data_IF_128381628042
#
_entry.id   IF_128381628042
#
_cell.length_a   1.000
_cell.length_b   1.000
_cell.length_c   1.000
_cell.angle_alpha   90.00
_cell.angle_beta   90.00
_cell.angle_gamma   90.00
#
_symmetry.space_group_name_H-M   'P 1'
#
loop_
_entity.id
_entity.type
_entity.pdbx_description
1 polymer ?
#
# COMPACT_ATOMS: atom_id res chain seq x y z
N UNK A 1 -42.06 19.16 35.07
CA UNK A 1 -41.74 17.98 34.84
C UNK A 1 -41.15 17.60 33.46
N UNK A 2 -41.47 17.92 32.41
CA UNK A 2 -41.34 17.54 31.28
C UNK A 2 -40.24 18.23 30.79
N UNK A 3 -39.92 19.63 31.36
CA UNK A 3 -38.25 20.11 30.74
C UNK A 3 -37.56 19.33 31.35
N UNK A 4 -37.28 18.74 32.55
CA UNK A 4 -36.19 17.57 33.25
C UNK A 4 -36.05 16.73 32.34
N UNK A 5 -37.30 15.28 31.72
CA UNK A 5 -37.03 14.66 31.05
C UNK A 5 -36.90 15.20 29.55
N UNK A 6 -37.11 16.29 28.79
CA UNK A 6 -36.53 16.04 27.57
C UNK A 6 -34.76 17.00 27.57
N UNK A 7 -34.46 17.18 28.90
CA UNK A 7 -32.61 17.65 28.59
C UNK A 7 -32.00 16.15 29.46
N UNK A 8 -32.74 15.40 30.06
CA UNK A 8 -32.14 13.14 29.96
C UNK A 8 -32.44 12.75 28.55
N UNK A 9 -32.90 13.01 27.71
CA UNK A 9 -33.07 12.80 26.25
C UNK A 9 -32.15 12.41 25.61
N UNK A 10 -31.60 14.71 25.58
CA UNK A 10 -30.77 15.03 24.75
C UNK A 10 -29.62 14.53 25.46
N UNK A 11 -29.79 14.44 26.73
CA UNK A 11 -28.05 13.46 26.90
C UNK A 11 -28.11 12.39 26.68
N UNK A 12 -28.60 11.31 26.37
CA UNK A 12 -29.00 9.96 26.25
C UNK A 12 -28.20 9.74 24.89
N UNK A 13 -29.09 10.66 24.12
CA UNK A 13 -28.43 10.83 22.35
C UNK A 13 -27.26 11.05 21.94
N UNK A 14 -26.82 12.44 23.19
CA UNK A 14 -25.78 12.46 23.09
C UNK A 14 -24.54 11.25 23.04
N UNK A 15 -25.14 10.92 24.32
CA UNK A 15 -23.83 9.45 24.12
C UNK A 15 -24.03 7.89 23.25
N UNK A 16 -24.88 7.94 22.83
CA UNK A 16 -24.83 6.98 21.59
C UNK A 16 -24.35 7.22 20.72
N UNK A 17 -24.59 9.00 20.51
CA UNK A 17 -23.48 9.28 18.78
C UNK A 17 -21.76 9.15 19.02
N UNK A 18 -21.62 8.73 20.65
CA UNK A 18 -20.13 8.27 20.72
C UNK A 18 -19.39 6.87 20.52
N UNK A 19 -19.93 6.16 19.75
CA UNK A 19 -19.60 4.43 19.35
C UNK A 19 -19.23 4.87 17.92
N UNK A 20 -17.93 5.56 17.86
CA UNK A 20 -17.24 5.62 16.27
C UNK A 20 -16.93 3.93 16.32
N UNK A 21 -17.50 3.53 15.48
CA UNK A 21 -16.96 2.35 15.05
C UNK A 21 -15.58 2.45 14.72
N UNK A 22 -15.15 1.72 15.49
CA UNK A 22 -13.46 1.83 15.41
C UNK A 22 -13.24 0.99 14.26
N UNK A 23 -12.64 1.61 13.07
CA UNK A 23 -12.51 0.91 11.85
C UNK A 23 -11.83 0.16 12.36
N UNK A 24 -12.13 -1.32 12.24
CA UNK A 24 -11.19 -2.35 12.54
C UNK A 24 -10.23 -2.99 11.29
N UNK A 25 -8.57 -1.86 10.84
CA UNK A 25 -8.18 -2.52 10.25
C UNK A 25 -6.84 -3.40 10.78
N UNK A 26 -6.04 -3.94 10.37
CA UNK A 26 -4.80 -4.80 11.31
C UNK A 26 -4.07 -3.86 11.32
N UNK A 27 -2.81 -4.59 12.09
CA UNK A 27 -1.67 -3.56 12.03
C UNK A 27 -0.56 -4.42 11.14
N UNK A 28 0.13 -3.69 10.31
CA UNK A 28 1.43 -3.89 9.73
C UNK A 28 2.38 -4.83 11.02
N UNK A 29 2.50 -5.74 10.63
CA UNK A 29 3.99 -6.37 11.79
C UNK A 29 4.88 -6.19 11.46
N UNK A 30 5.58 -5.47 9.90
CA UNK A 30 6.38 -4.99 9.92
C UNK A 30 6.75 -3.58 10.18
N UNK A 31 7.84 -3.25 10.91
CA UNK A 31 8.00 -1.93 11.91
C UNK A 31 8.19 -1.02 10.57
N UNK A 32 8.04 0.06 10.64
CA UNK A 32 8.39 1.10 9.17
C UNK A 32 9.69 1.63 9.58
N UNK A 33 10.75 1.46 8.94
CA UNK A 33 12.54 2.02 8.69
C UNK A 33 12.68 2.82 7.95
N UNK A 34 13.73 4.09 8.00
CA UNK A 34 14.12 4.76 6.75
C UNK A 34 14.95 3.74 6.29
N UNK A 35 14.46 4.16 4.61
CA UNK A 35 15.38 3.43 3.95
C UNK A 35 17.09 4.53 3.68
N UNK A 36 18.01 3.71 3.74
CA UNK A 36 19.26 4.87 3.71
C UNK A 36 20.38 3.81 2.57
N UNK A 37 20.27 2.85 2.29
CA UNK A 37 20.73 2.07 0.98
C UNK A 37 20.40 2.45 -0.31
N UNK A 38 21.51 1.87 -0.72
CA UNK A 38 21.70 2.11 -2.29
C UNK A 38 21.28 0.93 -3.15
N UNK A 39 20.92 -0.03 -2.71
CA UNK A 39 20.63 -1.73 -3.63
C UNK A 39 19.22 -0.98 -4.37
N UNK A 40 18.30 0.04 -4.29
CA UNK A 40 17.02 0.46 -4.82
C UNK A 40 17.17 1.12 -5.02
N UNK A 41 16.43 1.71 -6.47
CA UNK A 41 16.16 3.11 -6.38
C UNK A 41 14.49 3.68 -6.20
N UNK A 42 14.50 4.74 -5.59
CA UNK A 42 13.20 5.23 -4.68
C UNK A 42 12.86 7.00 -5.52
N UNK A 43 13.28 6.75 -6.52
CA UNK A 43 13.31 8.26 -7.22
C UNK A 43 12.33 8.42 -8.03
N UNK A 44 11.34 6.93 -8.74
CA UNK A 44 11.04 6.54 -9.99
C UNK A 44 9.61 5.67 -8.67
N UNK A 45 9.17 4.52 -9.87
CA UNK A 45 8.43 3.18 -9.58
C UNK A 45 9.04 1.70 -10.07
N UNK A 46 8.47 0.55 -10.15
CA UNK A 46 8.93 -0.36 -10.31
C UNK A 46 7.33 -0.93 -10.93
N UNK A 47 7.46 -1.44 -12.24
CA UNK A 47 6.45 -2.45 -13.03
C UNK A 47 6.72 -3.16 -13.57
N UNK A 48 5.78 -4.33 -13.66
CA UNK A 48 6.06 -5.52 -14.19
C UNK A 48 5.34 -5.57 -15.81
N UNK A 49 5.18 -6.79 -16.46
CA UNK A 49 4.13 -6.83 -17.40
C UNK A 49 3.49 -7.38 -17.54
N UNK A 50 2.46 -8.08 -17.90
CA UNK A 50 1.26 -9.29 -17.35
C UNK A 50 1.75 -10.41 -16.78
N UNK A 51 1.71 -9.83 -15.47
CA UNK A 51 2.07 -10.83 -14.59
C UNK A 51 0.59 -11.37 -13.52
N UNK A 52 0.61 -12.00 -12.37
CA UNK A 52 -0.10 -12.25 -11.25
C UNK A 52 -1.47 -12.30 -11.97
N UNK A 53 -2.15 -13.56 -12.29
CA UNK A 53 -3.54 -13.66 -12.66
C UNK A 53 -4.09 -12.45 -14.30
N UNK A 54 -2.94 -12.72 -14.84
CA UNK A 54 -3.24 -11.43 -16.07
C UNK A 54 -3.32 -9.59 -15.71
N UNK A 55 -2.83 -9.40 -14.54
CA UNK A 55 -2.55 -7.99 -14.07
C UNK A 55 -1.51 -7.65 -14.33
N UNK A 56 -1.30 -6.03 -14.22
CA UNK A 56 0.27 -5.82 -14.37
C UNK A 56 0.09 -4.74 -12.73
N UNK A 57 1.43 -5.76 -11.55
CA UNK A 57 1.75 -4.71 -10.52
C UNK A 57 2.81 -3.88 -10.88
N UNK A 58 2.61 -2.91 -9.86
CA UNK A 58 3.32 -1.35 -9.71
C UNK A 58 3.64 -1.37 -8.35
N UNK A 59 4.85 -0.95 -7.86
CA UNK A 59 5.61 -0.84 -6.64
C UNK A 59 6.27 0.55 -6.61
N UNK A 60 5.56 1.46 -5.89
CA UNK A 60 6.57 2.50 -5.57
C UNK A 60 7.18 2.36 -4.03
N UNK A 61 8.68 2.98 -4.04
CA UNK A 61 9.00 3.33 -2.45
C UNK A 61 9.50 4.27 -2.57
N UNK A 62 9.66 4.54 -1.05
CA UNK A 62 9.64 6.07 -0.52
C UNK A 62 11.50 5.90 0.43
N UNK A 63 11.72 6.77 0.78
CA UNK A 63 13.17 6.84 1.51
C UNK A 63 12.86 6.71 2.84
N UNK A 64 11.54 7.13 3.51
CA UNK A 64 11.14 6.62 4.49
C UNK A 64 10.74 5.48 5.01
N UNK A 65 10.47 4.55 4.13
CA UNK A 65 10.47 2.97 4.43
C UNK A 65 9.04 3.07 3.77
N UNK A 66 8.42 4.00 3.49
CA UNK A 66 7.54 3.39 3.02
C UNK A 66 7.04 2.66 1.62
N UNK A 67 6.03 2.16 1.16
CA UNK A 67 5.66 1.54 0.06
C UNK A 67 4.49 2.04 -0.28
N UNK A 68 3.76 1.65 -1.56
CA UNK A 68 2.52 1.62 -1.75
C UNK A 68 2.54 0.72 -3.40
N UNK A 69 1.45 -0.41 -3.37
CA UNK A 69 1.63 -1.52 -4.45
C UNK A 69 0.09 -1.74 -4.93
N UNK A 70 0.02 -1.61 -6.10
CA UNK A 70 -0.86 -2.30 -6.52
C UNK A 70 -1.20 -2.94 -7.95
N UNK A 71 -2.32 -3.87 -8.26
CA UNK A 71 -2.27 -4.36 -9.53
C UNK A 71 -3.62 -3.76 -9.88
N UNK A 72 -3.19 -3.72 -11.06
CA UNK A 72 -4.09 -3.03 -12.56
C UNK A 72 -4.50 -3.85 -13.48
N UNK A 73 -5.71 -4.41 -14.09
CA UNK A 73 -5.86 -4.68 -15.68
C UNK A 73 -5.69 -3.70 -16.53
N UNK A 74 -4.71 -3.88 -17.41
CA UNK A 74 -4.88 -3.06 -18.31
C UNK A 74 -5.00 -3.33 -19.76
N UNK A 75 -5.82 -2.76 -20.61
CA UNK A 75 -5.91 -3.03 -22.04
C UNK A 75 -5.55 -1.66 -23.46
N UNK A 76 -4.87 -0.67 -22.66
CA UNK A 76 -3.82 0.10 -23.19
C UNK A 76 -2.69 -0.34 -23.71
N UNK A 77 -2.91 0.00 -24.93
CA UNK A 77 -1.46 -0.10 -25.90
C UNK A 77 -0.12 0.75 -25.37
N UNK A 78 -0.40 1.76 -24.67
CA UNK A 78 0.72 2.40 -23.77
C UNK A 78 0.44 2.32 -22.17
N UNK A 79 1.24 1.27 -22.06
CA UNK A 79 1.09 0.93 -20.38
C UNK A 79 1.98 2.01 -19.96
N UNK A 80 3.22 2.54 -20.14
CA UNK A 80 3.59 3.57 -19.25
C UNK A 80 2.89 4.68 -18.86
N UNK A 81 2.02 5.39 -19.97
CA UNK A 81 1.39 6.54 -19.95
C UNK A 81 0.28 6.57 -18.69
N UNK A 82 -0.40 5.23 -18.76
CA UNK A 82 -1.42 4.26 -17.99
C UNK A 82 -0.46 5.34 -16.98
N UNK A 83 0.13 3.92 -15.97
CA UNK A 83 0.35 3.72 -14.58
C UNK A 83 0.90 5.75 -14.45
N UNK A 84 1.68 6.39 -15.31
CA UNK A 84 1.98 7.88 -14.85
C UNK A 84 0.95 8.97 -14.91
N UNK A 85 -0.14 8.75 -15.69
CA UNK A 85 -1.26 9.59 -15.51
C UNK A 85 -2.70 9.20 -14.45
N UNK A 86 -2.89 7.66 -14.87
CA UNK A 86 -3.88 7.36 -13.67
C UNK A 86 -3.51 6.46 -12.08
N UNK A 87 -2.42 6.23 -11.99
CA UNK A 87 -1.71 5.69 -11.32
C UNK A 87 -1.09 6.25 -10.23
N UNK A 88 -0.15 6.73 -10.83
CA UNK A 88 0.78 7.61 -9.88
C UNK A 88 0.70 9.13 -9.74
N UNK A 89 0.11 9.63 -11.32
CA UNK A 89 -0.28 11.07 -11.50
C UNK A 89 -1.45 11.07 -10.98
N UNK A 90 -2.47 10.01 -10.57
CA UNK A 90 -3.75 10.83 -10.36
C UNK A 90 -4.00 10.93 -8.71
N UNK A 91 -3.84 12.33 -8.44
CA UNK A 91 -4.28 12.92 -6.95
C UNK A 91 -5.43 11.86 -5.98
N UNK A 92 -6.62 11.84 -6.64
CA UNK A 92 -7.70 11.29 -6.64
C UNK A 92 -7.08 9.64 -6.23
N UNK A 93 -6.31 9.10 -6.67
CA UNK A 93 -5.97 7.38 -6.56
C UNK A 93 -5.09 7.68 -5.53
N UNK A 94 -4.19 8.41 -5.72
CA UNK A 94 -2.88 7.98 -4.27
C UNK A 94 -3.65 8.76 -2.91
N UNK A 95 -4.19 9.57 -3.39
CA UNK A 95 -5.01 9.89 -1.96
C UNK A 95 -5.98 9.16 -1.10
N UNK A 96 -6.14 8.83 -2.00
CA UNK A 96 -7.32 7.29 -1.16
C UNK A 96 -6.56 6.37 -1.27
N UNK A 97 -5.70 6.09 -1.47
CA UNK A 97 -4.04 4.80 -0.75
C UNK A 97 -3.61 5.53 0.27
N UNK A 98 -3.44 6.73 0.69
CA UNK A 98 -3.05 7.50 1.68
C UNK A 98 -4.08 7.57 2.71
N UNK A 99 -5.65 8.00 2.57
CA UNK A 99 -6.67 8.02 3.40
C UNK A 99 -7.51 6.85 3.68
N UNK A 100 -7.02 5.99 3.15
CA UNK A 100 -7.96 4.77 3.13
C UNK A 100 -6.13 3.28 3.73
N UNK A 101 -6.48 2.79 4.52
CA UNK A 101 -5.49 1.22 4.81
C UNK A 101 -5.65 0.60 3.75
N UNK A 102 -5.27 0.54 2.95
CA UNK A 102 -4.93 -0.19 1.10
C UNK A 102 -4.05 0.19 -0.07
N UNK A 103 -3.27 -1.10 0.06
CA UNK A 103 -2.34 -0.96 -1.12
C UNK A 103 -1.17 0.24 -0.91
N UNK A 104 -1.12 0.44 0.25
CA UNK A 104 0.34 1.46 1.23
C UNK A 104 0.52 0.58 2.51
N UNK A 105 1.80 0.56 2.84
CA UNK A 105 2.45 -0.58 3.68
C UNK A 105 3.90 -0.10 4.20
N UNK A 106 4.67 -0.89 4.34
CA UNK A 106 6.07 -0.68 4.99
C UNK A 106 7.10 -1.33 4.12
N UNK A 107 8.23 -1.25 3.85
CA UNK A 107 9.39 -2.11 2.89
C UNK A 107 10.50 -2.24 3.77
N UNK A 108 11.31 -3.12 3.56
CA UNK A 108 12.37 -3.04 3.81
C UNK A 108 14.16 -3.77 3.05
N UNK A 109 14.83 -3.57 3.09
CA UNK A 109 16.19 -4.22 2.43
C UNK A 109 17.16 -4.59 3.30
N UNK A 110 17.44 -5.89 2.92
CA UNK A 110 18.40 -6.69 3.97
C UNK A 110 19.29 -7.30 2.87
N UNK A 111 20.40 -6.22 2.73
CA UNK A 111 21.73 -7.61 1.76
C UNK A 111 20.59 -7.09 0.39
N UNK A 112 20.60 -8.30 -0.42
CA UNK A 112 19.69 -8.45 -1.73
C UNK A 112 18.14 -9.10 -1.73
N UNK A 113 17.77 -9.02 -0.43
CA UNK A 113 16.25 -9.05 -0.32
C UNK A 113 15.63 -8.14 0.07
N UNK A 114 14.42 -7.59 -0.79
CA UNK A 114 13.11 -7.00 -0.37
C UNK A 114 12.41 -7.65 0.05
N UNK A 115 11.43 -6.94 1.70
CA UNK A 115 10.38 -7.36 1.58
C UNK A 115 9.48 -6.14 2.47
N UNK A 116 8.47 -6.47 1.98
CA UNK A 116 7.02 -5.33 2.35
C UNK A 116 5.55 -5.68 2.73
N UNK A 117 4.87 -4.95 3.33
CA UNK A 117 3.86 -5.55 3.75
C UNK A 117 2.78 -4.25 3.74
N UNK A 118 1.74 -4.85 2.90
CA UNK A 118 0.76 -3.76 2.68
C UNK A 118 -0.45 -3.88 3.30
N UNK A 119 -1.29 -2.70 3.98
CA UNK A 119 -2.81 -3.36 4.01
C UNK A 119 -3.46 -3.57 2.54
N UNK A 120 -4.91 -4.68 2.85
CA UNK A 120 -5.43 -5.05 1.44
C UNK A 120 -6.90 -5.10 1.99
N UNK A 121 -7.33 -5.20 1.16
CA UNK A 121 -8.61 -5.64 0.85
C UNK A 121 -10.00 -4.57 1.54
N UNK A 122 -9.01 -3.01 0.86
CA UNK A 122 -10.32 -1.95 0.55
C UNK A 122 -10.71 -1.18 1.81
N UNK A 123 -9.85 -1.24 2.60
CA UNK A 123 -10.08 -1.27 4.27
C UNK A 123 -9.28 -1.37 5.49
N UNK A 124 -8.35 -2.36 4.91
CA UNK A 124 -7.23 -2.68 5.95
C UNK A 124 -7.70 -4.04 6.49
N UNK A 125 -8.87 -4.72 6.39
CA UNK A 125 -9.03 -5.81 7.17
C UNK A 125 -8.14 -7.27 7.17
N UNK A 126 -7.09 -6.92 6.16
CA UNK A 126 -6.04 -7.83 5.99
C UNK A 126 -4.90 -7.26 5.35
N UNK A 127 -3.79 -7.94 5.93
CA UNK A 127 -2.09 -7.52 5.06
C UNK A 127 -1.70 -8.67 4.06
N UNK A 128 -0.90 -7.60 3.55
CA UNK A 128 -0.02 -8.93 2.25
C UNK A 128 1.28 -8.52 2.55
N UNK A 129 1.87 -9.48 2.90
CA UNK A 129 3.32 -9.61 2.91
C UNK A 129 4.05 -10.29 1.42
N UNK A 130 5.15 -9.44 0.95
CA UNK A 130 5.81 -10.16 -0.27
C UNK A 130 7.58 -10.11 -0.04
N UNK A 131 7.91 -11.22 -0.65
CA UNK A 131 9.64 -11.47 -0.42
C UNK A 131 9.99 -11.23 -1.72
N UNK A 132 11.23 -10.48 -2.00
CA UNK A 132 11.08 -10.79 -3.54
C UNK A 132 13.36 -10.12 -3.06
N UNK A 133 13.92 -10.57 -4.45
CA UNK A 133 15.26 -10.53 -4.07
C UNK A 133 15.25 -9.30 -5.49
N UNK A 134 17.04 -8.63 -5.22
CA UNK A 134 16.90 -7.27 -5.65
C UNK A 134 17.95 -7.79 -6.60
N UNK A 135 18.08 -7.88 -7.99
CA UNK A 135 19.10 -8.74 -8.84
C UNK A 135 19.73 -7.54 -9.18
N UNK A 136 19.53 -5.79 -9.28
CA UNK A 136 20.23 -4.50 -9.67
C UNK A 136 19.07 -3.54 -9.06
N UNK A 137 19.57 -2.26 -9.10
CA UNK A 137 19.28 -1.55 -8.42
C UNK A 137 18.05 -0.99 -9.51
N UNK A 138 17.52 -1.29 -10.65
CA UNK A 138 16.79 -1.41 -11.63
C UNK A 138 15.99 -2.24 -11.81
N UNK A 139 16.17 -3.64 -11.17
CA UNK A 139 15.35 -4.82 -11.35
C UNK A 139 15.40 -5.51 -10.13
N UNK A 140 13.79 -5.46 -10.40
CA UNK A 140 13.34 -6.79 -8.62
C UNK A 140 12.77 -8.26 -9.39
N UNK A 141 12.80 -8.65 -8.67
CA UNK A 141 12.12 -10.75 -8.95
C UNK A 141 11.39 -10.40 -7.81
N UNK A 142 10.37 -10.58 -7.46
CA UNK A 142 9.38 -10.37 -6.52
C UNK A 142 8.96 -12.39 -6.30
N UNK A 143 9.01 -12.94 -5.32
CA UNK A 143 8.90 -14.34 -5.43
C UNK A 143 8.18 -15.06 -4.28
N UNK A 144 7.30 -14.34 -3.63
CA UNK A 144 6.33 -14.93 -3.00
C UNK A 144 5.56 -13.90 -2.19
N UNK A 145 3.97 -14.33 -2.51
CA UNK A 145 3.33 -13.43 -1.71
C UNK A 145 2.98 -14.27 -0.46
N UNK A 146 2.45 -13.86 1.08
CA UNK A 146 1.68 -14.26 2.58
C UNK A 146 0.58 -13.60 2.24
N UNK A 147 -0.45 -14.42 1.91
CA UNK A 147 -1.52 -13.23 3.02
C UNK A 147 -1.97 -13.76 4.33
N UNK A 148 -1.44 -12.42 5.23
CA UNK A 148 -1.18 -12.25 6.60
C UNK A 148 -2.67 -13.27 7.19
N UNK A 149 -4.12 -12.95 6.92
CA UNK A 149 -5.25 -13.00 7.27
C UNK A 149 -5.62 -14.45 7.62
N UNK A 150 -4.90 -15.31 6.45
CA UNK A 150 -5.66 -17.06 6.69
C UNK A 150 -3.86 -17.65 6.54
N UNK A 151 -2.81 -17.04 6.39
CA UNK A 151 -1.37 -17.36 6.61
C UNK A 151 -1.12 -18.02 4.75
N UNK A 152 -2.10 -18.22 3.69
CA UNK A 152 -1.89 -18.87 2.55
C UNK A 152 -0.57 -18.11 2.19
N UNK A 153 0.07 -19.11 1.68
CA UNK A 153 1.50 -18.77 0.72
C UNK A 153 1.30 -18.95 -0.46
N UNK A 154 1.19 -17.85 -1.51
CA UNK A 154 1.94 -18.35 -2.63
C UNK A 154 3.11 -17.48 -3.59
N UNK A 155 4.21 -19.17 -4.23
CA UNK A 155 5.14 -18.40 -4.88
C UNK A 155 4.71 -18.18 -6.35
N UNK A 156 5.23 -17.21 -5.94
CA UNK A 156 5.39 -16.26 -7.85
C UNK A 156 6.65 -16.36 -8.81
N UNK A 157 6.67 -15.60 -9.47
CA UNK A 157 7.59 -15.20 -10.34
C UNK A 157 7.67 -13.93 -11.06
N UNK A 158 7.77 -13.13 -10.52
CA UNK A 158 7.38 -11.97 -10.96
C UNK A 158 8.83 -10.42 -11.37
N UNK A 159 9.09 -10.46 -12.41
CA UNK A 159 9.65 -9.17 -12.93
C UNK A 159 9.06 -8.05 -12.87
N UNK A 160 10.28 -6.94 -12.10
CA UNK A 160 9.57 -5.92 -11.77
C UNK A 160 11.15 -5.04 -12.46
N UNK A 161 10.81 -3.64 -13.42
CA UNK A 161 11.66 -2.61 -13.67
C UNK A 161 11.43 -1.85 -13.58
N UNK A 162 12.54 -0.42 -12.94
CA UNK A 162 12.35 0.71 -12.86
C UNK A 162 12.05 1.27 -13.54
N UNK A 163 11.11 2.42 -13.47
CA UNK A 163 10.87 3.63 -14.20
C UNK A 163 11.32 4.83 -13.43
N UNK A 164 12.02 5.96 -14.14
CA UNK A 164 12.41 7.28 -13.27
C UNK A 164 10.73 7.92 -13.28
N UNK A 165 10.72 8.85 -12.36
CA UNK A 165 9.72 9.50 -12.18
C UNK A 165 9.32 10.72 -11.01
N UNK A 166 9.69 11.48 -11.73
CA UNK A 166 10.15 13.20 -11.17
C UNK A 166 9.31 13.41 -9.68
N UNK A 167 7.87 13.25 -10.97
CA UNK A 167 6.74 13.99 -9.56
C UNK A 167 5.93 12.70 -8.66
N UNK A 168 6.93 12.42 -7.69
CA UNK A 168 6.43 11.22 -6.93
C UNK A 168 5.51 12.05 -6.22
N UNK A 169 3.71 11.25 -5.47
CA UNK A 169 3.39 11.59 -4.44
C UNK A 169 3.65 11.85 -3.36
N UNK A 170 3.04 12.38 -2.06
CA UNK A 170 3.71 12.11 -1.03
C UNK A 170 3.26 10.86 -0.28
N UNK A 171 3.87 10.28 0.58
CA UNK A 171 4.01 9.03 1.28
C UNK A 171 3.20 9.16 2.22
N UNK A 172 3.04 10.42 3.17
CA UNK A 172 2.16 10.80 4.60
C UNK A 172 1.10 10.15 4.46
N UNK A 173 0.74 9.02 5.41
CA UNK A 173 -0.69 8.83 5.36
C UNK A 173 -0.60 8.25 7.38
N UNK A 174 -1.85 8.36 7.88
CA UNK A 174 -2.19 8.14 9.56
C UNK A 174 -2.29 6.63 9.91
N UNK A 175 -1.89 5.55 9.10
CA UNK A 175 -2.08 4.55 9.17
C UNK A 175 -0.86 3.76 9.28
N UNK A 176 0.33 4.37 8.93
CA UNK A 176 1.36 4.29 8.81
C UNK A 176 2.49 4.59 10.14
N UNK A 177 2.86 4.51 11.10
CA UNK A 177 3.43 4.69 12.44
C UNK A 177 4.90 4.56 12.25
#
# INVERSE_FOLDING_TARGET
MVKKLFILTIALLALMSCCNQDEVYQNLDMSRQPYTGKELRTDGYYYSGYVHRNKIGTLMLFRNGVCMFTYFSNRYDELNLYVENHIWGSSAYVDKMRNTPDNIGVFSVSGHVLEFQVFWQGGGTATRSCMGEILNDTTLRLKRWCYNLDGTVEDIDELYYFKPFSHKPDSTSSFIK
#
